data_IF_522843576387
#
_entry.id   IF_522843576387
#
_cell.length_a   1.000
_cell.length_b   1.000
_cell.length_c   1.000
_cell.angle_alpha   90.00
_cell.angle_beta   90.00
_cell.angle_gamma   90.00
#
_symmetry.space_group_name_H-M   'P 1'
#
loop_
_entity.id
_entity.type
_entity.pdbx_description
1 polymer ?
#
# COMPACT_ATOMS: atom_id res chain seq x y z
N UNK A 1 8.75 -15.01 6.10
CA UNK A 1 9.41 -16.76 6.67
C UNK A 1 8.84 -17.43 5.44
N UNK A 2 9.60 -18.48 4.90
CA UNK A 2 9.21 -19.19 3.78
C UNK A 2 8.48 -20.28 3.46
N UNK A 3 8.26 -20.77 2.94
CA UNK A 3 6.64 -22.02 2.86
C UNK A 3 7.52 -23.25 4.24
N UNK A 4 8.41 -23.60 4.30
CA UNK A 4 9.27 -24.59 4.58
C UNK A 4 9.63 -23.85 6.48
N UNK A 5 9.16 -23.00 6.36
CA UNK A 5 9.23 -22.07 7.66
C UNK A 5 10.50 -21.52 8.44
N UNK A 6 11.51 -21.36 7.28
CA UNK A 6 12.70 -21.02 7.78
C UNK A 6 12.72 -19.02 7.16
N UNK A 7 13.15 -18.40 7.83
CA UNK A 7 13.32 -17.07 7.77
C UNK A 7 13.82 -16.73 6.09
N UNK A 8 13.22 -15.97 5.60
CA UNK A 8 13.68 -14.81 4.73
C UNK A 8 14.95 -14.10 4.53
N UNK A 9 16.33 -14.90 4.33
CA UNK A 9 17.23 -13.81 5.18
C UNK A 9 17.31 -12.06 4.30
N UNK A 10 17.36 -12.34 2.84
CA UNK A 10 17.17 -11.20 1.98
C UNK A 10 16.01 -10.23 2.53
N UNK A 11 14.53 -10.91 2.81
CA UNK A 11 13.74 -9.88 3.21
C UNK A 11 13.96 -9.61 4.03
N UNK A 12 14.68 -9.83 4.92
CA UNK A 12 14.58 -9.69 6.69
C UNK A 12 15.85 -8.49 6.75
N UNK A 13 16.90 -8.82 5.97
CA UNK A 13 17.98 -7.61 5.81
C UNK A 13 17.84 -6.23 5.22
N UNK A 14 16.61 -6.62 4.29
CA UNK A 14 16.23 -4.96 3.65
C UNK A 14 15.25 -4.68 4.69
N UNK A 15 14.21 -5.26 5.52
CA UNK A 15 13.59 -4.35 6.38
C UNK A 15 14.23 -4.19 7.48
N UNK A 16 15.26 -4.59 8.27
CA UNK A 16 16.30 -4.45 9.00
C UNK A 16 17.04 -3.11 8.85
N UNK A 17 17.25 -2.99 7.28
CA UNK A 17 18.17 -2.06 6.80
C UNK A 17 17.16 -0.85 7.27
N UNK A 18 16.03 -0.99 6.14
CA UNK A 18 15.06 -0.04 6.55
C UNK A 18 14.51 0.68 7.63
N UNK A 19 14.57 -0.41 8.55
CA UNK A 19 14.36 0.26 10.23
C UNK A 19 15.43 1.04 10.57
N UNK A 20 16.81 0.92 10.24
CA UNK A 20 17.77 1.12 10.77
C UNK A 20 18.01 3.18 10.23
N UNK A 21 17.02 3.18 9.22
CA UNK A 21 17.12 4.19 8.24
C UNK A 21 15.94 5.53 8.52
N UNK A 22 15.44 5.00 9.61
CA UNK A 22 13.91 5.79 9.79
C UNK A 22 13.85 6.00 11.22
N UNK A 23 13.99 7.62 11.46
CA UNK A 23 13.95 8.10 13.06
C UNK A 23 12.71 8.11 13.66
N UNK A 24 11.29 7.93 12.99
CA UNK A 24 9.97 7.75 13.45
C UNK A 24 9.43 6.82 13.01
N UNK A 25 9.05 5.96 13.93
CA UNK A 25 8.51 4.41 13.22
C UNK A 25 7.60 4.01 13.23
N UNK A 26 7.08 3.66 12.25
CA UNK A 26 6.19 3.71 11.95
C UNK A 26 5.64 2.15 12.05
N UNK A 27 5.25 1.25 13.13
CA UNK A 27 5.06 -0.08 12.78
C UNK A 27 3.52 -0.57 11.45
N UNK A 28 2.62 0.08 11.07
CA UNK A 28 1.54 -0.23 10.26
C UNK A 28 2.29 -0.03 9.11
N UNK A 29 3.29 0.76 8.47
CA UNK A 29 3.50 1.25 7.33
C UNK A 29 4.80 -0.16 7.20
N UNK A 30 5.38 -0.60 8.24
CA UNK A 30 6.27 -2.11 8.48
C UNK A 30 6.02 -3.26 8.13
N UNK A 31 4.51 -3.05 8.60
CA UNK A 31 3.57 -4.24 8.52
C UNK A 31 3.25 -4.51 7.12
N UNK A 32 2.52 -3.06 6.33
CA UNK A 32 2.41 -3.32 5.27
C UNK A 32 3.29 -3.84 4.27
N UNK A 33 4.96 -3.38 4.78
CA UNK A 33 6.00 -3.98 3.60
C UNK A 33 6.17 -5.20 3.80
N UNK A 34 6.14 -5.52 5.12
CA UNK A 34 6.14 -6.93 5.32
C UNK A 34 5.29 -7.98 4.26
N UNK A 35 3.96 -7.56 4.64
CA UNK A 35 3.10 -8.12 3.67
C UNK A 35 2.85 -8.14 2.39
N UNK A 36 3.42 -7.10 1.69
CA UNK A 36 3.10 -7.13 0.30
C UNK A 36 5.05 -7.65 0.10
N UNK A 37 6.11 -8.10 0.89
CA UNK A 37 7.01 -8.92 0.43
C UNK A 37 6.80 -10.14 0.72
N UNK A 38 6.31 -10.37 1.57
CA UNK A 38 5.22 -12.22 1.97
C UNK A 38 4.69 -12.99 0.43
N UNK A 39 3.70 -11.66 -0.08
CA UNK A 39 3.38 -12.03 -0.84
C UNK A 39 3.94 -12.27 -2.57
N UNK A 40 4.63 -11.60 -2.34
CA UNK A 40 5.80 -11.94 -3.34
C UNK A 40 6.96 -13.02 -2.94
N UNK A 41 7.07 -13.63 -2.01
CA UNK A 41 7.73 -14.25 -1.57
C UNK A 41 7.38 -15.95 -1.92
N UNK A 42 5.83 -15.50 -1.56
CA UNK A 42 4.87 -16.73 -2.00
C UNK A 42 4.77 -17.01 -3.18
N UNK A 43 4.93 -15.61 -4.38
CA UNK A 43 4.80 -15.89 -5.56
C UNK A 43 6.22 -16.73 -6.03
N UNK A 44 7.29 -15.89 -5.58
CA UNK A 44 8.53 -16.95 -6.25
C UNK A 44 8.04 -18.48 -5.93
N UNK A 45 8.00 -18.89 -4.50
CA UNK A 45 7.60 -19.83 -4.36
C UNK A 45 6.68 -21.14 -5.17
N UNK A 46 5.36 -20.82 -5.28
CA UNK A 46 4.90 -20.87 -5.95
C UNK A 46 5.22 -21.51 -7.93
N UNK A 47 5.85 -20.50 -8.01
CA UNK A 47 6.52 -20.40 -9.84
C UNK A 47 7.76 -20.91 -9.62
N UNK A 48 8.61 -21.15 -8.69
CA UNK A 48 10.08 -21.78 -8.58
C UNK A 48 11.18 -20.78 -8.81
N UNK A 49 10.73 -19.74 -8.78
CA UNK A 49 11.50 -18.42 -9.17
C UNK A 49 12.50 -17.92 -8.28
N UNK A 50 13.98 -17.55 -8.76
CA UNK A 50 15.01 -16.92 -8.08
C UNK A 50 14.47 -15.59 -8.23
N UNK A 51 14.89 -14.51 -7.08
CA UNK A 51 14.43 -12.99 -7.32
C UNK A 51 15.96 -12.37 -7.59
N UNK A 52 16.76 -13.08 -7.63
CA UNK A 52 18.61 -12.68 -7.34
C UNK A 52 19.11 -12.84 -8.72
N UNK A 53 18.31 -13.84 -9.55
CA UNK A 53 18.57 -14.00 -10.89
C UNK A 53 18.22 -12.95 -11.91
N UNK A 54 19.13 -12.43 -12.67
CA UNK A 54 18.51 -11.82 -13.38
C UNK A 54 18.87 -12.22 -15.04
N UNK A 55 17.82 -12.32 -15.86
CA UNK A 55 17.86 -12.30 -17.18
C UNK A 55 17.99 -11.46 -18.06
N UNK A 56 18.70 -11.38 -19.44
CA UNK A 56 18.36 -10.37 -20.60
C UNK A 56 17.29 -9.98 -21.08
N UNK A 57 16.47 -10.76 -21.17
CA UNK A 57 14.88 -10.72 -21.68
C UNK A 57 14.29 -10.43 -20.33
N UNK A 58 13.99 -8.66 -20.19
CA UNK A 58 13.05 -8.60 -19.10
C UNK A 58 12.06 -9.60 -18.50
N UNK A 59 11.43 -10.10 -19.70
CA UNK A 59 9.62 -10.96 -19.18
C UNK A 59 10.09 -12.27 -18.45
N UNK A 60 11.39 -12.67 -18.54
CA UNK A 60 11.87 -13.66 -17.35
C UNK A 60 12.37 -12.97 -16.43
N UNK A 61 12.63 -12.17 -15.86
CA UNK A 61 12.91 -11.91 -14.41
C UNK A 61 11.97 -11.76 -13.56
N UNK A 62 12.14 -12.23 -12.48
CA UNK A 62 10.74 -12.66 -11.28
C UNK A 62 10.00 -11.32 -11.61
N UNK A 63 10.34 -10.33 -11.46
CA UNK A 63 9.72 -9.19 -10.69
C UNK A 63 8.55 -8.62 -12.10
N UNK A 64 8.85 -8.98 -13.38
CA UNK A 64 7.97 -8.83 -14.30
C UNK A 64 6.94 -9.70 -14.49
N UNK A 65 7.12 -11.41 -14.09
CA UNK A 65 6.33 -12.02 -14.06
C UNK A 65 5.17 -11.60 -12.82
N UNK A 66 5.67 -10.89 -11.88
CA UNK A 66 5.27 -10.82 -10.56
C UNK A 66 3.98 -9.53 -10.88
N UNK A 67 4.58 -9.00 -11.63
CA UNK A 67 3.60 -7.89 -12.27
C UNK A 67 2.42 -8.53 -13.32
N UNK A 68 2.65 -9.15 -13.87
CA UNK A 68 1.90 -9.59 -14.86
C UNK A 68 0.76 -10.23 -14.04
N UNK A 69 1.33 -11.35 -12.79
CA UNK A 69 0.00 -11.60 -12.08
C UNK A 69 -0.48 -11.10 -11.30
N UNK A 70 -0.03 -10.12 -10.65
CA UNK A 70 -1.07 -8.54 -10.12
C UNK A 70 -1.49 -7.64 -10.72
N UNK A 71 -1.40 -7.99 -12.41
CA UNK A 71 -2.58 -6.99 -13.66
C UNK A 71 -3.74 -8.15 -13.62
N UNK A 72 -3.52 -9.15 -13.82
CA UNK A 72 -4.45 -10.64 -13.90
C UNK A 72 -5.55 -10.88 -12.72
N UNK A 73 -4.71 -10.29 -11.52
CA UNK A 73 -5.63 -10.65 -10.14
C UNK A 73 -5.96 -9.45 -9.97
N UNK A 74 -5.91 -7.86 -10.45
CA UNK A 74 -6.66 -6.80 -10.47
C UNK A 74 -7.82 -6.96 -11.28
N UNK A 75 -7.75 -7.42 -13.12
CA UNK A 75 -8.37 -7.62 -13.90
C UNK A 75 -9.59 -8.48 -13.25
N UNK A 76 -8.82 -9.74 -12.59
CA UNK A 76 -9.72 -10.33 -12.31
C UNK A 76 -10.74 -10.12 -10.80
N UNK A 77 -10.69 -8.64 -10.41
CA UNK A 77 -11.05 -8.39 -8.94
C UNK A 77 -10.43 -9.05 -7.60
N UNK A 78 -10.01 -10.15 -7.70
CA UNK A 78 -9.13 -10.51 -7.01
C UNK A 78 -8.46 -9.91 -5.88
N UNK A 79 -7.54 -8.45 -6.27
CA UNK A 79 -7.32 -7.42 -5.67
C UNK A 79 -7.71 -6.10 -6.28
N UNK A 80 -7.53 -4.64 -5.53
CA UNK A 80 -8.11 -3.44 -5.94
C UNK A 80 -6.33 -3.09 -6.94
N UNK A 81 -6.82 -2.11 -7.78
CA UNK A 81 -5.45 -1.92 -8.67
C UNK A 81 -4.64 -1.29 -7.51
N UNK A 82 -5.28 -0.23 -6.68
CA UNK A 82 -4.50 0.43 -6.00
C UNK A 82 -3.33 -0.37 -4.85
N UNK A 83 -3.83 -1.74 -4.25
CA UNK A 83 -3.30 -2.91 -3.92
C UNK A 83 -1.90 -3.75 -4.56
N UNK A 84 -2.50 -3.86 -6.14
CA UNK A 84 -1.30 -4.50 -7.12
C UNK A 84 -0.10 -3.02 -6.98
N UNK A 85 -1.04 -1.87 -7.68
CA UNK A 85 -0.04 -1.05 -7.11
C UNK A 85 1.20 -1.21 -6.26
N UNK A 86 0.59 -0.64 -5.24
CA UNK A 86 1.71 -0.96 -3.77
C UNK A 86 2.55 -2.15 -3.95
N UNK A 87 1.64 -3.54 -4.00
CA UNK A 87 2.88 -4.63 -4.08
C UNK A 87 4.30 -4.95 -5.24
N UNK A 88 3.33 -3.87 -6.31
CA UNK A 88 4.83 -3.50 -7.28
C UNK A 88 6.12 -2.55 -6.62
N UNK A 89 5.69 -1.53 -6.23
CA UNK A 89 6.26 -1.04 -5.78
C UNK A 89 7.40 -0.84 -4.28
N UNK A 90 6.50 -1.90 -3.77
CA UNK A 90 7.33 -2.66 -2.30
C UNK A 90 8.25 -3.41 -3.43
N UNK A 91 8.61 -4.46 -3.79
CA UNK A 91 9.16 -5.05 -4.73
C UNK A 91 10.20 -4.26 -5.95
N UNK A 92 9.96 -2.61 -5.92
CA UNK A 92 10.64 -2.22 -6.50
C UNK A 92 12.09 -1.54 -5.96
N UNK A 93 11.63 -1.23 -4.85
CA UNK A 93 11.85 -0.94 -3.95
C UNK A 93 13.04 -1.90 -3.28
N UNK A 94 12.40 -2.89 -2.85
CA UNK A 94 13.52 -4.34 -2.67
C UNK A 94 14.51 -4.01 -3.66
N UNK A 95 14.38 -4.45 -4.79
CA UNK A 95 15.38 -4.72 -5.91
C UNK A 95 16.20 -3.38 -5.62
N UNK A 96 15.81 -1.97 -5.74
CA UNK A 96 16.84 -0.99 -5.31
C UNK A 96 17.66 -0.88 -4.12
N UNK A 97 17.10 -1.77 -3.28
CA UNK A 97 17.99 -1.91 -2.04
C UNK A 97 18.92 -3.05 -2.82
N UNK A 98 18.95 -4.38 -2.92
CA UNK A 98 19.57 -5.49 -3.87
C UNK A 98 20.85 -4.80 -4.43
N UNK A 99 20.48 -3.63 -5.37
CA UNK A 99 21.81 -3.14 -6.04
C UNK A 99 22.49 -2.25 -5.36
N UNK A 100 21.69 -1.12 -4.53
CA UNK A 100 22.57 -0.64 -3.65
C UNK A 100 23.45 -0.77 -2.75
N UNK A 101 22.90 -2.16 -2.21
CA UNK A 101 24.36 -3.20 -1.67
C UNK A 101 24.78 -4.03 -2.01
N UNK A 102 25.01 -4.11 -3.08
CA UNK A 102 25.70 -4.79 -4.27
C UNK A 102 25.55 -6.18 -3.91
N UNK A 103 24.28 -6.54 -3.84
CA UNK A 103 23.60 -7.91 -3.32
C UNK A 103 23.14 -8.64 -4.81
N UNK A 104 23.49 -7.91 -6.17
CA UNK A 104 23.04 -8.88 -7.13
C UNK A 104 23.75 -8.22 -8.03
N UNK A 105 24.46 -9.27 -9.32
CA UNK A 105 24.92 -8.86 -10.23
C UNK A 105 24.24 -8.05 -11.52
N UNK A 106 24.14 -6.91 -11.33
CA UNK A 106 23.38 -5.84 -12.23
C UNK A 106 24.35 -5.89 -13.43
N UNK A 107 25.54 -6.01 -13.22
CA UNK A 107 26.54 -5.28 -14.29
C UNK A 107 26.40 -6.09 -15.61
N UNK A 108 25.93 -7.43 -15.66
CA UNK A 108 25.90 -8.29 -16.66
C UNK A 108 24.43 -8.35 -17.55
N UNK A 109 23.42 -8.01 -16.56
CA UNK A 109 22.46 -7.96 -17.47
C UNK A 109 21.48 -6.52 -17.29
N UNK A 110 21.95 -5.53 -16.41
CA UNK A 110 21.23 -4.20 -16.20
C UNK A 110 20.35 -4.65 -14.96
N UNK A 111 19.48 -3.72 -14.91
CA UNK A 111 18.25 -3.51 -13.62
C UNK A 111 17.20 -4.36 -14.61
N UNK A 112 16.17 -5.11 -13.95
CA UNK A 112 15.03 -5.34 -14.26
C UNK A 112 14.29 -4.46 -14.98
N UNK A 113 14.33 -3.66 -14.44
CA UNK A 113 13.47 -1.77 -14.59
C UNK A 113 14.10 -0.57 -14.40
N UNK A 114 13.45 -0.18 -15.45
CA UNK A 114 14.14 1.57 -15.61
C UNK A 114 13.25 2.28 -15.05
N UNK A 115 14.03 3.96 -14.38
CA UNK A 115 13.14 4.62 -13.47
C UNK A 115 12.64 5.63 -14.59
N UNK A 116 11.55 6.48 -14.62
CA UNK A 116 10.70 6.79 -15.64
C UNK A 116 10.39 8.01 -15.03
N UNK A 117 10.90 9.31 -15.41
CA UNK A 117 10.02 10.48 -14.96
C UNK A 117 8.51 10.92 -15.80
N UNK A 118 7.72 10.94 -14.35
CA UNK A 118 6.13 11.70 -14.98
C UNK A 118 6.21 12.76 -14.95
N UNK A 119 5.49 13.53 -16.08
CA UNK A 119 5.08 14.86 -15.08
C UNK A 119 3.50 15.11 -15.06
N UNK A 120 3.63 15.51 -13.81
CA UNK A 120 2.09 15.90 -13.18
C UNK A 120 1.91 17.04 -13.15
N UNK A 121 0.66 17.53 -13.53
CA UNK A 121 0.02 19.11 -13.10
C UNK A 121 -0.56 19.23 -12.07
N UNK A 122 0.18 19.91 -11.11
CA UNK A 122 0.08 20.36 -9.77
C UNK A 122 -0.26 21.98 -9.57
N UNK A 123 -1.81 21.81 -9.49
CA UNK A 123 -2.45 23.27 -9.38
C UNK A 123 -1.58 24.00 -7.79
N UNK A 124 -1.34 25.22 -7.35
CA UNK A 124 -1.16 25.96 -6.26
C UNK A 124 -2.39 26.72 -5.98
N UNK A 125 -1.94 26.96 -4.73
CA UNK A 125 -3.19 27.69 -4.33
C UNK A 125 -3.68 29.21 -4.90
N UNK A 126 -2.80 29.68 -5.78
CA UNK A 126 -3.10 30.71 -6.73
C UNK A 126 -3.38 30.26 -7.81
N UNK A 127 -4.14 29.15 -8.18
CA UNK A 127 -4.33 28.69 -9.75
C UNK A 127 -3.54 28.20 -11.00
N UNK A 128 -2.08 28.49 -10.65
CA UNK A 128 -0.96 28.51 -11.35
C UNK A 128 -1.19 26.64 -11.52
N UNK A 129 -0.97 26.41 -12.95
CA UNK A 129 -0.56 25.03 -13.12
C UNK A 129 1.07 24.84 -13.16
N UNK A 130 1.59 24.36 -12.14
CA UNK A 130 2.83 23.75 -11.99
C UNK A 130 3.29 22.08 -12.55
N UNK A 131 4.07 22.33 -13.82
CA UNK A 131 4.56 20.53 -13.92
C UNK A 131 5.52 20.50 -13.20
N UNK A 132 5.21 19.09 -12.29
CA UNK A 132 6.33 18.93 -11.39
C UNK A 132 6.47 17.57 -11.59
N UNK A 133 7.91 17.07 -11.84
CA UNK A 133 8.46 15.60 -12.27
C UNK A 133 8.03 15.03 -11.10
N UNK A 134 7.77 13.73 -11.13
CA UNK A 134 7.45 12.20 -10.39
C UNK A 134 8.57 11.27 -10.62
N UNK A 135 9.52 10.54 -9.96
CA UNK A 135 10.45 9.72 -10.71
C UNK A 135 9.46 8.50 -10.30
N UNK A 136 9.28 7.39 -10.98
CA UNK A 136 8.22 6.00 -11.12
C UNK A 136 9.22 5.62 -12.15
N UNK A 137 8.97 4.19 -12.32
CA UNK A 137 9.36 3.27 -13.10
C UNK A 137 8.60 2.54 -14.06
N UNK A 138 9.12 2.15 -15.03
CA UNK A 138 8.76 1.10 -16.32
C UNK A 138 7.30 0.21 -16.10
N UNK A 139 7.63 -0.62 -14.50
CA UNK A 139 7.19 -1.71 -14.47
C UNK A 139 5.49 -0.48 -13.57
N UNK A 140 5.12 0.47 -13.11
CA UNK A 140 4.42 0.84 -12.91
C UNK A 140 2.80 0.71 -13.21
N UNK A 141 1.82 -0.18 -12.00
CA UNK A 141 0.49 -0.58 -12.57
C UNK A 141 -0.49 0.68 -12.42
N UNK A 142 -1.13 0.91 -13.96
CA UNK A 142 -1.96 2.30 -13.80
C UNK A 142 -3.15 1.89 -13.55
N UNK A 143 -3.11 3.09 -12.66
CA UNK A 143 -4.32 3.14 -11.54
C UNK A 143 -5.35 3.39 -12.56
N UNK A 144 -6.37 3.39 -12.75
CA UNK A 144 -7.39 4.29 -13.75
C UNK A 144 -8.02 5.44 -12.86
N UNK A 145 -8.15 6.75 -12.85
CA UNK A 145 -8.69 7.77 -11.90
C UNK A 145 -10.16 7.24 -11.72
N UNK A 146 -10.75 6.70 -10.55
CA UNK A 146 -12.01 6.79 -10.31
C UNK A 146 -12.92 8.07 -10.60
N UNK A 147 -13.69 7.75 -11.55
CA UNK A 147 -14.69 8.73 -12.45
C UNK A 147 -15.24 9.30 -10.56
N UNK A 148 -15.29 10.54 -10.32
CA UNK A 148 -15.68 11.40 -9.02
C UNK A 148 -17.03 10.79 -8.93
N UNK A 149 -18.01 10.05 -8.30
CA UNK A 149 -19.15 9.96 -7.83
C UNK A 149 -18.84 11.18 -6.62
N UNK A 150 -20.30 11.94 -6.82
CA UNK A 150 -20.63 13.53 -6.11
C UNK A 150 -20.83 13.12 -4.82
N UNK A 151 -21.39 11.76 -5.15
CA UNK A 151 -21.36 11.26 -3.33
C UNK A 151 -20.60 10.73 -2.16
N UNK A 152 -19.07 9.91 -2.99
CA UNK A 152 -18.17 9.52 -2.10
C UNK A 152 -17.35 10.19 -1.32
N UNK A 153 -16.76 10.17 -0.38
CA UNK A 153 -15.95 10.48 -0.03
C UNK A 153 -14.94 10.06 -0.18
N UNK A 154 -13.50 10.51 -1.09
CA UNK A 154 -12.31 10.52 -1.89
C UNK A 154 -11.73 9.82 -0.35
N UNK A 155 -11.41 8.59 0.32
CA UNK A 155 -10.61 8.10 1.19
C UNK A 155 -10.64 6.24 0.98
N UNK A 156 -10.02 6.33 0.43
CA UNK A 156 -9.21 5.00 -0.32
C UNK A 156 -10.61 3.78 0.09
N UNK A 157 -11.67 4.00 0.44
CA UNK A 157 -12.65 2.89 -0.02
C UNK A 157 -14.35 3.74 -0.62
N UNK A 158 -14.84 3.07 -0.54
CA UNK A 158 -16.30 3.60 -1.19
C UNK A 158 -16.94 3.85 -0.04
N UNK A 159 -16.55 4.62 0.94
CA UNK A 159 -17.42 5.02 1.86
C UNK A 159 -18.82 5.99 1.67
N UNK A 160 -19.52 5.74 1.78
CA UNK A 160 -21.06 6.88 1.15
C UNK A 160 -21.20 7.35 2.55
N UNK A 161 -21.40 8.37 3.17
CA UNK A 161 -22.61 9.15 4.16
C UNK A 161 -23.12 7.86 4.07
N UNK A 162 -23.76 7.58 5.25
CA UNK A 162 -24.75 6.85 6.07
C UNK A 162 -26.01 7.75 5.71
N UNK A 163 -27.40 7.34 5.38
CA UNK A 163 -28.95 7.80 4.66
C UNK A 163 -29.47 7.90 6.14
N UNK A 164 -30.38 8.49 6.43
CA UNK A 164 -31.28 8.93 7.52
C UNK A 164 -31.64 7.39 7.77
N UNK A 165 -32.16 6.85 6.47
CA UNK A 165 -32.78 5.50 7.65
C UNK A 165 -31.36 4.72 8.03
N UNK A 166 -30.53 4.77 7.87
CA UNK A 166 -29.43 3.53 8.86
C UNK A 166 -28.80 4.33 9.40
N UNK A 167 -28.81 5.43 9.46
CA UNK A 167 -28.54 6.41 10.81
C UNK A 167 -29.39 6.08 12.11
N UNK A 168 -31.07 6.16 11.58
CA UNK A 168 -32.32 5.68 12.21
C UNK A 168 -32.18 3.89 13.21
N UNK A 169 -31.52 3.31 12.11
CA UNK A 169 -31.23 1.46 12.63
C UNK A 169 -30.35 1.46 13.28
N UNK A 170 -29.08 2.28 13.24
CA UNK A 170 -28.18 2.21 14.01
C UNK A 170 -28.54 2.86 15.56
N UNK A 171 -28.91 4.03 15.51
CA UNK A 171 -29.36 4.48 16.69
C UNK A 171 -30.17 3.75 17.66
N UNK A 172 -31.23 3.50 16.93
CA UNK A 172 -32.17 2.22 17.99
C UNK A 172 -31.54 0.77 17.79
N UNK A 173 -29.95 0.18 17.31
CA UNK A 173 -28.99 -0.55 18.00
C UNK A 173 -28.44 -0.15 19.21
N UNK A 174 -27.62 0.64 18.98
CA UNK A 174 -27.03 1.62 20.03
C UNK A 174 -27.50 1.44 21.10
N UNK A 175 -28.79 1.94 21.46
CA UNK A 175 -29.98 2.20 22.64
C UNK A 175 -29.87 0.41 23.43
N UNK A 176 -29.47 -0.81 22.70
CA UNK A 176 -29.04 -2.06 23.74
C UNK A 176 -27.82 -2.55 23.79
N UNK A 177 -27.10 -1.58 23.13
CA UNK A 177 -25.66 -2.09 23.79
C UNK A 177 -25.30 -1.34 25.15
N UNK A 178 -23.86 -1.46 25.56
CA UNK A 178 -23.70 -1.07 26.40
C UNK A 178 -23.28 0.93 26.99
N UNK A 179 -23.21 1.37 27.82
CA UNK A 179 -22.82 2.69 28.11
C UNK A 179 -21.58 3.36 27.04
N UNK A 180 -20.60 2.87 27.47
CA UNK A 180 -19.45 2.78 26.84
C UNK A 180 -19.83 3.03 25.13
N UNK A 181 -20.17 2.15 24.72
CA UNK A 181 -20.41 1.90 22.87
C UNK A 181 -21.13 3.04 22.54
N UNK A 182 -22.72 3.33 23.27
CA UNK A 182 -23.23 4.59 22.65
C UNK A 182 -22.01 6.00 22.90
N UNK A 183 -21.86 5.73 23.88
CA UNK A 183 -21.24 7.01 24.01
C UNK A 183 -20.01 7.20 22.45
N UNK A 184 -19.24 6.28 22.33
CA UNK A 184 -18.69 6.49 21.08
C UNK A 184 -19.21 6.81 20.20
N UNK A 185 -20.11 5.89 19.76
CA UNK A 185 -20.88 5.91 18.62
C UNK A 185 -21.27 7.15 18.16
N UNK A 186 -21.68 7.80 19.41
CA UNK A 186 -22.31 9.15 19.56
C UNK A 186 -21.66 10.28 19.76
N UNK A 187 -20.10 9.94 20.06
CA UNK A 187 -18.96 10.83 19.64
C UNK A 187 -18.65 10.83 17.97
N UNK A 188 -19.08 9.78 17.57
CA UNK A 188 -17.95 9.41 16.25
C UNK A 188 -19.05 10.05 15.21
N UNK A 189 -20.59 10.03 15.62
CA UNK A 189 -21.65 10.31 14.94
C UNK A 189 -21.71 12.00 14.73
N UNK A 190 -21.07 12.55 16.04
CA UNK A 190 -21.59 13.83 16.13
C UNK A 190 -20.67 14.54 15.40
N UNK A 191 -19.19 14.19 15.54
CA UNK A 191 -17.76 14.97 15.63
C UNK A 191 -16.76 14.33 14.32
N UNK A 192 -17.31 13.37 13.53
CA UNK A 192 -16.73 12.58 12.26
C UNK A 192 -15.62 12.06 13.09
N UNK A 193 -15.44 11.70 14.09
CA UNK A 193 -13.97 11.55 14.80
C UNK A 193 -13.92 10.21 13.80
N UNK A 194 -12.60 9.77 13.61
CA UNK A 194 -11.84 8.52 13.43
C UNK A 194 -11.97 7.80 14.84
N UNK A 195 -12.09 5.89 14.83
CA UNK A 195 -12.45 5.29 15.66
C UNK A 195 -11.15 5.50 16.67
N UNK A 196 -9.90 5.77 16.02
CA UNK A 196 -8.86 5.86 16.82
C UNK A 196 -8.72 6.76 17.24
N UNK A 197 -8.84 8.37 17.12
CA UNK A 197 -9.30 9.23 17.77
C UNK A 197 -10.24 8.84 19.34
N UNK A 198 -11.36 8.15 19.03
CA UNK A 198 -11.97 7.89 19.84
C UNK A 198 -11.88 7.10 21.29
N UNK A 199 -11.16 5.70 20.57
CA UNK A 199 -10.72 4.96 21.47
C UNK A 199 -9.24 5.05 22.09
N UNK A 200 -8.72 6.75 21.61
CA UNK A 200 -7.74 7.03 22.63
C UNK A 200 -8.11 8.73 23.25
N UNK A 201 -9.28 8.87 22.98
CA UNK A 201 -9.47 10.21 23.83
C UNK A 201 -9.32 10.03 25.67
N UNK A 202 -9.27 10.80 25.99
CA UNK A 202 -8.49 11.10 27.52
C UNK A 202 -9.15 12.17 28.23
N UNK A 203 -9.93 11.82 29.35
CA UNK A 203 -10.80 12.94 30.32
C UNK A 203 -9.49 14.74 29.96
N UNK A 204 -8.30 14.66 30.23
CA UNK A 204 -6.97 15.32 29.93
C UNK A 204 -7.24 16.14 28.52
N UNK A 205 -8.19 15.47 27.60
CA UNK A 205 -7.80 16.27 26.05
C UNK A 205 -9.14 16.57 25.94
N UNK A 206 -10.18 17.16 27.32
CA UNK A 206 -11.42 17.49 27.20
C UNK A 206 -11.70 18.58 27.74
N UNK A 207 -10.43 19.18 28.85
CA UNK A 207 -10.63 20.11 29.22
C UNK A 207 -9.44 20.95 28.27
#
# INVERSE_FOLDING_TARGET
IQGDGQPSEIFNLYLLKKLQQTIQYDFKTFASISNQLLDFQRFLEDEQLNCLEFHKLKQLNAIFQYRTRLIEQANAGLISANSASHRINAVVNFYRFLVTEDLVDHQRYGLPFQDVYKYIAVDNEFGARRKMAIKSHDLAIHVPAKAPNSEAIADDGELSPLSVESQTVILKGLLKSSREYQLMFYFALFTGARLQTICTLRIKNLI
#
